data_IF_149248440599
#
_entry.id   IF_149248440599
#
_cell.length_a   1.000
_cell.length_b   1.000
_cell.length_c   1.000
_cell.angle_alpha   90.00
_cell.angle_beta   90.00
_cell.angle_gamma   90.00
#
_symmetry.space_group_name_H-M   'P 1'
#
loop_
_entity.id
_entity.type
_entity.pdbx_description
1 polymer ?
#
# COMPACT_ATOMS: atom_id res chain seq x y z
N UNK A 1 7.79 14.98 6.93
CA UNK A 1 8.53 14.04 7.98
C UNK A 1 9.56 14.00 8.32
N UNK A 2 10.58 14.05 9.63
CA UNK A 2 11.96 13.47 9.32
C UNK A 2 12.32 12.77 10.90
N UNK A 3 12.38 11.46 10.21
CA UNK A 3 12.69 10.16 11.12
C UNK A 3 14.07 10.24 11.55
N UNK A 4 14.23 10.06 13.06
CA UNK A 4 15.16 9.96 13.90
C UNK A 4 15.96 8.46 13.91
N UNK A 5 14.66 7.89 13.80
CA UNK A 5 15.40 6.28 13.69
C UNK A 5 15.86 5.22 12.55
N UNK A 6 16.66 4.70 11.92
CA UNK A 6 17.43 4.64 11.10
C UNK A 6 15.67 3.35 10.60
N UNK A 7 15.49 2.02 11.42
CA UNK A 7 14.72 1.54 11.13
C UNK A 7 13.03 2.28 10.37
N UNK A 8 12.49 3.59 10.94
CA UNK A 8 11.58 4.08 10.46
C UNK A 8 11.86 4.48 9.04
N UNK A 9 13.20 5.00 8.61
CA UNK A 9 13.50 5.45 7.32
C UNK A 9 13.30 4.44 6.38
N UNK A 10 13.81 3.21 7.13
CA UNK A 10 14.16 1.86 5.92
C UNK A 10 12.60 1.64 5.72
N UNK A 11 11.40 1.44 6.75
CA UNK A 11 10.38 1.43 6.08
C UNK A 11 9.64 2.79 5.64
N UNK A 12 9.79 3.60 5.76
CA UNK A 12 9.25 4.62 4.87
C UNK A 12 10.12 4.43 3.44
N UNK A 13 11.00 4.38 2.74
CA UNK A 13 11.82 4.11 1.67
C UNK A 13 11.13 2.51 1.16
N UNK A 14 10.78 1.41 2.23
CA UNK A 14 10.16 0.46 1.57
C UNK A 14 8.99 0.75 1.14
N UNK A 15 7.97 1.90 1.70
CA UNK A 15 6.92 2.05 1.31
C UNK A 15 6.77 2.97 0.26
N UNK A 16 7.27 3.86 0.16
CA UNK A 16 7.91 4.53 -1.08
C UNK A 16 8.36 3.80 -2.03
N UNK A 17 9.43 2.87 -2.03
CA UNK A 17 9.69 2.22 -3.20
C UNK A 17 8.93 1.30 -3.94
N UNK A 18 7.76 0.46 -3.41
CA UNK A 18 6.94 -0.37 -3.44
C UNK A 18 6.15 0.61 -4.20
N UNK A 19 5.21 1.64 -3.75
CA UNK A 19 4.85 2.67 -4.33
C UNK A 19 5.00 3.09 -5.45
N UNK A 20 6.05 3.15 -5.59
CA UNK A 20 6.95 4.03 -7.19
C UNK A 20 6.69 2.65 -8.16
N UNK A 21 7.45 1.29 -8.21
CA UNK A 21 7.46 0.48 -8.45
C UNK A 21 5.70 -0.13 -9.19
N UNK A 22 4.77 -0.24 -8.69
CA UNK A 22 3.67 -0.88 -8.85
C UNK A 22 2.99 1.05 -9.87
N UNK A 23 3.16 2.45 -9.37
CA UNK A 23 2.95 3.48 -10.44
C UNK A 23 3.34 3.27 -11.52
N UNK A 24 4.89 2.80 -11.48
CA UNK A 24 5.78 3.39 -12.55
C UNK A 24 5.34 1.90 -13.52
N UNK A 25 5.01 1.09 -13.11
CA UNK A 25 5.06 -0.29 -13.89
C UNK A 25 6.29 -1.22 -13.82
N UNK A 26 7.24 -0.72 -13.20
CA UNK A 26 8.35 -1.92 -13.09
C UNK A 26 7.98 -3.07 -12.40
N UNK A 27 7.41 -3.02 -11.03
CA UNK A 27 6.91 -4.48 -10.61
C UNK A 27 6.46 -5.28 -11.52
N UNK A 28 5.23 -4.82 -12.59
CA UNK A 28 4.36 -5.71 -13.30
C UNK A 28 3.37 -4.73 -13.64
N UNK A 29 3.20 -4.06 -15.08
CA UNK A 29 2.63 -3.32 -15.45
C UNK A 29 1.22 -4.20 -15.56
N UNK A 30 0.64 -5.12 -15.59
CA UNK A 30 -0.10 -6.16 -15.61
C UNK A 30 -1.14 -5.47 -13.99
N UNK A 31 -0.08 -5.85 -13.07
CA UNK A 31 -1.07 -5.39 -11.71
C UNK A 31 -0.93 -3.67 -11.92
N UNK A 32 -0.39 -3.02 -12.41
CA UNK A 32 -0.70 -1.28 -12.27
C UNK A 32 -2.02 -1.53 -12.94
N UNK A 33 -2.52 -1.78 -14.34
CA UNK A 33 -3.79 -1.78 -14.84
C UNK A 33 -4.56 -2.60 -13.68
N UNK A 34 -4.74 -3.83 -13.51
CA UNK A 34 -5.77 -4.03 -12.63
C UNK A 34 -5.97 -3.02 -11.23
N UNK A 35 -4.94 -2.56 -10.69
CA UNK A 35 -5.20 -1.64 -9.68
C UNK A 35 -6.23 -0.25 -10.46
N UNK A 36 -5.97 -0.05 -11.47
CA UNK A 36 -6.68 1.21 -12.10
C UNK A 36 -8.44 0.70 -12.21
N UNK A 37 -8.23 -0.76 -12.85
CA UNK A 37 -9.68 -1.24 -13.22
C UNK A 37 -10.55 -1.55 -11.47
N UNK A 38 -9.84 -1.59 -10.38
CA UNK A 38 -10.32 -1.79 -9.43
C UNK A 38 -10.75 0.15 -8.51
N UNK A 39 -10.94 0.74 -9.61
CA UNK A 39 -10.69 2.07 -9.19
C UNK A 39 -10.12 3.28 -8.79
N UNK A 40 -8.33 2.39 -8.52
CA UNK A 40 -7.43 3.28 -7.53
C UNK A 40 -6.74 4.21 -8.53
N UNK A 41 -6.46 5.48 -8.48
CA UNK A 41 -5.80 6.04 -8.96
C UNK A 41 -4.40 6.16 -8.62
N UNK A 42 -3.14 5.24 -9.02
CA UNK A 42 -1.89 5.18 -8.78
C UNK A 42 -1.13 6.19 -8.44
N UNK A 43 -1.32 7.31 -8.84
CA UNK A 43 -0.76 8.63 -8.20
C UNK A 43 -1.23 9.20 -6.83
N UNK A 44 -1.95 8.76 -6.90
CA UNK A 44 -2.55 8.60 -5.33
C UNK A 44 -2.87 7.97 -4.07
N UNK A 45 -2.45 6.34 -5.23
CA UNK A 45 -2.54 5.30 -3.76
C UNK A 45 -0.74 5.27 -3.71
N UNK A 46 -0.85 4.80 -2.43
CA UNK A 46 0.29 4.18 -1.77
C UNK A 46 0.00 2.53 -1.28
N UNK A 47 1.31 1.69 -1.42
CA UNK A 47 1.31 0.42 -0.87
C UNK A 47 2.60 0.17 -0.09
N UNK A 48 1.97 -0.16 0.81
CA UNK A 48 2.52 -1.16 2.40
C UNK A 48 3.76 -1.92 2.05
N UNK A 49 3.45 -2.50 1.01
CA UNK A 49 4.20 -3.90 0.67
C UNK A 49 3.44 -4.56 -0.80
N UNK A 50 3.80 -4.76 -1.79
CA UNK A 50 3.49 -6.11 -2.63
C UNK A 50 4.21 -6.95 -2.71
N UNK A 51 3.38 -8.31 -2.15
CA UNK A 51 4.28 -9.58 -2.36
C UNK A 51 3.89 -10.29 -4.04
N UNK A 52 5.01 -10.98 -4.36
CA UNK A 52 4.21 -11.66 -5.36
C UNK A 52 4.34 -13.02 -5.13
N UNK A 53 2.82 -13.52 -5.20
CA UNK A 53 2.93 -15.09 -4.41
C UNK A 53 3.18 -16.27 -5.03
N UNK A 54 2.70 -16.05 -6.84
CA UNK A 54 3.15 -16.78 -7.55
C UNK A 54 2.94 -15.97 -9.15
N UNK A 55 3.37 -16.81 -10.36
CA UNK A 55 3.40 -16.06 -11.17
C UNK A 55 2.26 -15.41 -12.09
N UNK A 56 2.18 -14.16 -12.49
CA UNK A 56 0.86 -13.19 -12.02
C UNK A 56 0.16 -13.36 -10.69
N UNK A 57 0.49 -13.77 -9.73
CA UNK A 57 -0.38 -13.75 -8.24
C UNK A 57 0.14 -12.91 -7.34
N UNK A 58 -0.31 -11.55 -7.28
CA UNK A 58 0.15 -10.53 -6.09
C UNK A 58 -0.62 -10.75 -4.95
N UNK A 59 -0.38 -10.09 -3.47
CA UNK A 59 -1.32 -9.88 -2.65
C UNK A 59 -0.69 -8.98 -1.72
N UNK A 60 -1.31 -7.79 -0.85
CA UNK A 60 -0.69 -6.88 -0.31
C UNK A 60 -1.78 -5.89 0.00
N UNK A 61 -1.45 -4.74 0.99
CA UNK A 61 -1.84 -3.16 1.31
C UNK A 61 -1.81 -2.47 0.33
N UNK A 62 -2.72 -1.72 0.07
CA UNK A 62 -2.47 -0.48 -0.64
C UNK A 62 -3.43 0.75 0.61
N UNK A 63 -3.21 1.66 0.46
CA UNK A 63 -4.09 2.73 1.06
C UNK A 63 -4.17 3.64 -0.32
N UNK A 64 -5.75 4.22 -0.39
CA UNK A 64 -5.96 5.05 -0.85
C UNK A 64 -5.75 6.71 -0.70
N UNK A 65 -6.53 7.44 -1.84
CA UNK A 65 -6.53 8.92 -1.53
C UNK A 65 -7.34 9.40 -0.51
N UNK A 66 -8.05 8.45 0.60
CA UNK A 66 -8.89 9.26 1.74
C UNK A 66 -8.08 8.41 2.72
N UNK A 67 -7.04 7.47 2.59
CA UNK A 67 -5.90 7.07 4.22
C UNK A 67 -6.91 5.99 4.16
N UNK A 68 -7.63 5.06 3.82
CA UNK A 68 -8.25 3.89 4.04
C UNK A 68 -7.64 2.68 3.56
N UNK A 69 -7.35 1.46 4.10
CA UNK A 69 -6.32 0.36 3.94
C UNK A 69 -7.04 -0.52 3.50
N UNK A 70 -6.87 -0.92 2.19
CA UNK A 70 -7.19 -2.63 1.95
C UNK A 70 -6.38 -3.35 1.38
N UNK A 71 -6.93 -4.76 1.80
CA UNK A 71 -6.39 -5.99 1.69
C UNK A 71 -6.57 -6.36 0.17
N UNK A 72 -5.61 -6.59 -0.35
CA UNK A 72 -5.78 -7.22 -2.04
C UNK A 72 -5.20 -8.86 -2.42
N UNK A 73 -5.84 -9.28 -3.04
CA UNK A 73 -5.54 -10.35 -3.55
C UNK A 73 -5.77 -10.90 -5.67
N UNK A 74 -4.76 -10.32 -6.25
CA UNK A 74 -4.81 -10.11 -7.76
C UNK A 74 -4.40 -11.23 -8.18
N UNK A 75 -5.14 -12.35 -8.89
CA UNK A 75 -4.68 -13.14 -9.73
C UNK A 75 -4.68 -12.43 -10.94
N UNK A 76 -3.73 -11.98 -11.75
CA UNK A 76 -3.59 -11.44 -12.94
C UNK A 76 -4.11 -12.57 -14.33
N UNK A 77 -3.68 -13.53 -14.07
CA UNK A 77 -3.98 -14.63 -14.64
C UNK A 77 -5.75 -15.43 -14.74
N UNK A 78 -6.36 -14.74 -13.82
CA UNK A 78 -8.06 -15.53 -13.67
C UNK A 78 -8.53 -13.91 -12.80
N UNK A 79 -9.02 -12.74 -13.49
CA UNK A 79 -9.82 -12.00 -13.09
C UNK A 79 -10.42 -12.16 -12.32
N UNK A 80 -11.58 -13.57 -11.96
CA UNK A 80 -12.23 -13.54 -11.35
C UNK A 80 -12.24 -14.52 -9.98
N UNK A 81 -10.74 -14.19 -10.06
CA UNK A 81 -10.23 -14.87 -8.44
C UNK A 81 -9.32 -14.11 -7.78
N UNK A 82 -9.65 -12.38 -8.42
CA UNK A 82 -9.16 -11.55 -7.30
C UNK A 82 -10.10 -11.34 -5.88
N UNK A 83 -9.64 -10.64 -4.86
CA UNK A 83 -10.37 -10.48 -4.09
C UNK A 83 -9.63 -8.74 -3.64
N UNK A 84 -10.43 -7.76 -3.07
CA UNK A 84 -10.35 -6.39 -2.37
C UNK A 84 -11.56 -6.33 -1.50
N UNK A 85 -10.34 -6.23 -0.13
CA UNK A 85 -11.42 -5.89 1.21
C UNK A 85 -10.74 -4.66 1.81
N UNK A 86 -11.80 -3.78 2.25
CA UNK A 86 -11.65 -2.60 3.21
C UNK A 86 -11.86 -2.88 4.15
N UNK A 87 -10.49 -2.71 4.90
CA UNK A 87 -9.95 -3.20 6.30
C UNK A 87 -9.88 -1.88 7.17
N UNK A 88 -10.09 -0.82 6.64
CA UNK A 88 -9.63 0.37 7.36
C UNK A 88 -10.26 -0.07 9.04
N UNK A 89 -12.13 -0.21 9.21
CA UNK A 89 -11.85 -0.32 10.52
C UNK A 89 -11.24 -1.65 11.44
N UNK A 90 -10.37 -2.26 10.97
CA UNK A 90 -10.25 -3.51 11.61
C UNK A 90 -8.66 -3.76 11.61
N UNK A 91 -7.86 -2.41 11.46
CA UNK A 91 -6.64 -2.49 11.21
C UNK A 91 -5.97 -2.65 12.47
N UNK A 92 -6.49 -2.03 13.76
CA UNK A 92 -5.78 -2.23 15.47
C UNK A 92 -4.66 -1.35 15.44
N UNK A 93 -3.41 -2.74 15.89
CA UNK A 93 -2.21 -1.39 15.84
C UNK A 93 -2.11 -1.15 14.87
N UNK A 94 -2.24 -1.65 13.63
CA UNK A 94 -1.51 -0.81 12.37
C UNK A 94 -2.05 0.06 12.23
N UNK A 95 -3.55 0.71 12.58
CA UNK A 95 -3.64 2.38 12.60
C UNK A 95 -2.71 3.69 13.25
N UNK A 96 -1.88 4.46 12.52
CA UNK A 96 -1.10 5.27 12.95
C UNK A 96 -1.51 6.01 14.66
N UNK A 97 -3.20 6.23 14.32
CA UNK A 97 -3.59 6.52 15.47
C UNK A 97 -3.85 5.82 17.08
N UNK A 98 -3.45 4.52 16.90
CA UNK A 98 -3.82 3.92 17.80
C UNK A 98 -2.31 3.69 19.05
N UNK A 99 -2.53 3.96 19.99
CA UNK A 99 -1.81 3.77 20.98
C UNK A 99 -0.43 3.27 21.02
N UNK A 100 -0.12 1.64 20.35
CA UNK A 100 0.68 0.66 19.94
C UNK A 100 0.72 0.73 18.74
N UNK A 101 0.52 1.72 17.67
CA UNK A 101 0.73 2.10 16.58
C UNK A 101 2.66 1.43 16.05
N UNK A 102 3.09 0.78 15.16
CA UNK A 102 4.47 0.89 15.35
C UNK A 102 5.34 1.16 13.92
N UNK A 103 5.47 1.87 13.67
CA UNK A 103 6.00 2.74 12.34
C UNK A 103 7.00 2.16 11.97
N UNK A 104 7.22 0.76 12.07
CA UNK A 104 7.98 -0.24 11.50
C UNK A 104 7.22 -0.91 10.67
N UNK A 105 6.17 -1.02 11.34
CA UNK A 105 5.20 -1.44 10.56
C UNK A 105 4.63 -1.08 8.84
N UNK A 106 4.73 -1.67 8.13
CA UNK A 106 4.68 -1.40 6.78
C UNK A 106 3.12 -0.41 6.20
N UNK A 107 2.24 -1.35 7.01
CA UNK A 107 0.94 -0.13 6.65
C UNK A 107 0.66 0.85 7.63
N UNK A 108 0.95 0.86 8.80
CA UNK A 108 1.44 1.98 9.86
C UNK A 108 1.83 2.68 8.86
N UNK A 109 2.92 2.76 8.39
CA UNK A 109 3.78 3.26 7.41
C UNK A 109 3.51 4.23 6.27
N UNK A 110 2.87 2.92 5.50
CA UNK A 110 1.73 3.78 4.39
C UNK A 110 0.76 4.44 4.54
N UNK A 111 -0.11 4.47 5.93
CA UNK A 111 -1.05 5.44 6.43
C UNK A 111 -0.40 6.73 6.86
N UNK A 112 1.01 6.54 7.44
CA UNK A 112 1.50 7.94 7.75
C UNK A 112 1.95 8.45 6.38
N UNK A 113 2.74 7.76 5.51
CA UNK A 113 3.20 8.02 3.71
C UNK A 113 2.35 8.97 3.53
N UNK A 114 0.89 8.47 3.60
CA UNK A 114 -0.51 9.21 2.71
C UNK A 114 -1.20 10.36 3.47
N UNK A 115 -0.68 10.53 4.59
CA UNK A 115 -1.08 12.16 5.41
C UNK A 115 -0.07 12.63 5.27
N UNK A 116 1.08 12.68 5.00
CA UNK A 116 1.90 13.50 4.75
C UNK A 116 1.69 14.03 2.75
N UNK A 117 1.87 13.14 2.27
CA UNK A 117 1.12 13.78 0.70
C UNK A 117 0.28 14.80 0.40
N UNK A 118 -0.64 14.10 1.03
CA UNK A 118 -2.19 15.29 1.80
C UNK A 118 -2.12 16.19 2.14
N UNK A 119 -0.78 16.82 2.99
CA UNK A 119 -0.49 18.11 3.34
C UNK A 119 0.60 18.90 2.80
N UNK A 120 1.18 17.94 1.81
CA UNK A 120 2.51 18.59 0.56
C UNK A 120 1.28 18.82 -0.52
N UNK A 121 -0.15 18.39 -1.32
CA UNK A 121 -0.52 18.40 -2.04
C UNK A 121 -1.66 20.14 -1.92
#
# INVERSE_FOLDING_TARGET
MKFSKASTRNTWESVAHATEQVRNGSLDPALSAWVNAQGFALDETVFSSVCRFDEGIYTGTLVDHRGHAWEFFADLNDPQNCDLEDVTDTLGPKSPDHPQADLCDKVTMALLYQREKQLAA
#
